data_IF_597523785751
#
_entry.id   IF_597523785751
#
_cell.length_a   1.000
_cell.length_b   1.000
_cell.length_c   1.000
_cell.angle_alpha   90.00
_cell.angle_beta   90.00
_cell.angle_gamma   90.00
#
_symmetry.space_group_name_H-M   'P 1'
#
loop_
_entity.id
_entity.type
_entity.pdbx_description
1 polymer ?
#
# COMPACT_ATOMS: atom_id res chain seq x y z
N UNK A 1 -24.31 4.08 -22.88
CA UNK A 1 -23.05 5.06 -22.23
C UNK A 1 -23.67 5.62 -21.07
N UNK A 2 -23.54 4.71 -19.88
CA UNK A 2 -23.35 4.93 -18.63
C UNK A 2 -22.44 5.75 -17.83
N UNK A 3 -23.09 6.97 -17.83
CA UNK A 3 -22.09 8.30 -16.86
C UNK A 3 -22.36 7.71 -15.18
N UNK A 4 -21.64 6.73 -14.72
CA UNK A 4 -21.57 7.16 -13.17
C UNK A 4 -21.08 8.18 -12.70
N UNK A 5 -21.86 9.10 -12.32
CA UNK A 5 -21.89 10.75 -11.30
C UNK A 5 -21.32 10.48 -10.11
N UNK A 6 -19.82 10.35 -10.21
CA UNK A 6 -19.59 10.33 -8.35
C UNK A 6 -19.43 11.56 -7.69
N UNK A 7 -20.72 11.04 -7.01
CA UNK A 7 -20.97 12.39 -5.72
C UNK A 7 -19.75 11.98 -5.28
N UNK A 8 -18.82 13.51 -5.07
CA UNK A 8 -17.94 12.99 -3.89
C UNK A 8 -18.31 14.26 -2.54
N UNK A 9 -18.93 13.16 -1.81
CA UNK A 9 -19.27 13.95 -0.01
C UNK A 9 -17.96 14.62 0.53
N UNK A 10 -17.75 16.05 0.93
CA UNK A 10 -17.13 16.41 1.24
C UNK A 10 -16.40 16.07 2.79
N UNK A 11 -14.69 15.32 2.17
CA UNK A 11 -14.51 14.79 3.40
C UNK A 11 -14.42 15.95 4.96
N UNK A 12 -15.02 15.63 6.15
CA UNK A 12 -15.04 16.69 6.76
C UNK A 12 -13.59 17.02 7.67
N UNK A 13 -13.20 16.40 7.77
CA UNK A 13 -11.68 16.15 8.29
C UNK A 13 -10.93 15.22 7.56
N UNK A 14 -9.51 15.25 7.30
CA UNK A 14 -8.35 14.63 7.09
C UNK A 14 -7.65 14.07 8.48
N UNK A 15 -7.76 12.92 8.80
CA UNK A 15 -7.34 12.21 10.27
C UNK A 15 -5.50 12.15 9.58
N UNK A 16 -5.02 12.17 10.43
CA UNK A 16 -3.31 12.21 10.27
C UNK A 16 -3.12 10.86 9.81
N UNK A 17 -2.34 10.26 9.27
CA UNK A 17 -1.54 9.32 8.92
C UNK A 17 -0.50 8.87 9.74
N UNK A 18 -0.42 8.27 10.64
CA UNK A 18 0.95 7.91 11.68
C UNK A 18 1.25 9.42 12.51
N UNK A 19 2.62 9.23 12.54
CA UNK A 19 3.71 10.26 13.15
C UNK A 19 3.53 11.48 12.88
N UNK A 20 2.76 12.00 12.09
CA UNK A 20 2.09 13.41 11.39
C UNK A 20 1.82 13.94 13.47
N UNK A 21 2.53 15.59 13.64
CA UNK A 21 1.94 16.21 14.89
C UNK A 21 0.53 16.21 14.49
N UNK A 22 -0.38 15.78 15.70
CA UNK A 22 -1.68 15.64 16.30
C UNK A 22 -2.22 17.15 15.77
N UNK A 23 -2.17 17.66 14.61
CA UNK A 23 -2.44 19.22 13.91
C UNK A 23 -4.30 18.71 13.65
N UNK A 24 -4.76 19.58 13.68
CA UNK A 24 -6.03 19.78 12.87
C UNK A 24 -5.64 20.30 11.88
N UNK A 25 -5.78 19.66 10.60
CA UNK A 25 -5.40 20.26 9.53
C UNK A 25 -6.78 21.39 8.81
N UNK A 26 -6.84 21.96 8.54
CA UNK A 26 -7.85 22.76 7.78
C UNK A 26 -8.46 22.08 6.47
N UNK A 27 -9.56 22.06 6.51
CA UNK A 27 -10.53 21.50 4.84
C UNK A 27 -9.61 21.68 3.93
N UNK A 28 -9.24 21.09 2.87
CA UNK A 28 -8.54 22.08 1.55
C UNK A 28 -9.78 21.67 0.86
N UNK A 29 -9.98 23.49 0.70
CA UNK A 29 -11.01 24.26 -0.31
C UNK A 29 -10.43 24.23 -1.65
N UNK A 30 -11.67 24.12 -2.52
CA UNK A 30 -10.91 24.41 -4.13
C UNK A 30 -11.25 22.70 -4.78
N UNK A 31 -10.65 21.77 -3.53
CA UNK A 31 -10.25 20.76 -4.43
C UNK A 31 -11.91 19.69 -5.35
N UNK A 32 -12.66 20.17 -5.01
CA UNK A 32 -14.72 19.28 -5.26
C UNK A 32 -15.01 20.51 -6.45
N UNK A 33 -13.58 21.63 -6.77
CA UNK A 33 -14.51 22.02 -8.17
C UNK A 33 -13.01 21.80 -8.91
N UNK A 34 -12.28 21.36 -8.36
CA UNK A 34 -11.00 21.07 -10.33
C UNK A 34 -11.97 19.72 -10.73
N UNK A 35 -11.34 20.12 -12.18
CA UNK A 35 -11.56 18.87 -13.33
C UNK A 35 -11.10 17.82 -12.84
N UNK A 36 -11.94 16.61 -13.42
CA UNK A 36 -11.71 15.56 -13.83
C UNK A 36 -10.10 15.46 -14.84
N UNK A 37 -8.90 15.33 -14.31
CA UNK A 37 -8.19 14.66 -15.43
C UNK A 37 -7.63 13.39 -15.43
N UNK A 38 -6.66 13.19 -16.75
CA UNK A 38 -5.74 11.57 -17.09
C UNK A 38 -4.73 11.79 -15.65
N UNK A 39 -4.60 10.01 -15.53
CA UNK A 39 -3.63 10.44 -14.46
C UNK A 39 -2.50 10.75 -14.84
N UNK A 40 -1.94 11.12 -15.90
CA UNK A 40 -0.96 11.83 -16.16
C UNK A 40 -0.93 12.83 -16.13
N UNK A 41 -1.59 13.92 -16.28
CA UNK A 41 -2.17 15.11 -16.47
C UNK A 41 -2.17 15.80 -14.59
N UNK A 42 -2.98 14.44 -13.87
CA UNK A 42 -2.29 14.80 -12.74
C UNK A 42 -0.71 14.81 -11.84
N UNK A 43 -0.33 13.89 -12.94
CA UNK A 43 1.21 13.97 -12.39
C UNK A 43 1.66 14.91 -12.64
N UNK A 44 1.76 15.21 -14.00
CA UNK A 44 2.85 16.30 -14.12
C UNK A 44 3.16 17.27 -13.14
N UNK A 45 2.55 17.87 -12.65
CA UNK A 45 2.81 18.99 -11.79
C UNK A 45 3.73 18.59 -10.35
N UNK A 46 3.89 17.10 -10.26
CA UNK A 46 4.72 16.25 -9.35
C UNK A 46 6.04 15.42 -9.98
N UNK A 47 6.48 15.55 -11.04
CA UNK A 47 6.87 15.06 -11.99
C UNK A 47 8.87 15.54 -11.25
N UNK A 48 8.72 16.76 -11.33
CA UNK A 48 10.17 17.34 -10.65
C UNK A 48 9.83 17.32 -9.25
N UNK A 49 8.70 17.39 -8.58
CA UNK A 49 9.37 16.65 -7.03
C UNK A 49 9.27 15.06 -6.53
N UNK A 50 8.75 13.79 -7.13
CA UNK A 50 9.07 12.49 -6.63
C UNK A 50 9.83 12.13 -8.04
N UNK A 51 10.65 11.67 -7.60
CA UNK A 51 11.59 10.84 -8.41
C UNK A 51 10.93 9.69 -9.07
N UNK A 52 11.02 9.27 -9.83
CA UNK A 52 10.23 8.10 -11.46
C UNK A 52 9.14 8.11 -11.02
N UNK A 53 8.02 8.93 -10.51
CA UNK A 53 6.79 8.78 -10.24
C UNK A 53 6.47 8.88 -11.73
N UNK A 54 7.03 9.59 -12.95
CA UNK A 54 6.68 8.79 -14.79
C UNK A 54 6.83 7.67 -15.48
N UNK A 55 7.42 6.59 -14.66
CA UNK A 55 7.79 5.54 -14.49
C UNK A 55 6.51 4.68 -13.96
N UNK A 56 6.40 4.73 -12.23
CA UNK A 56 5.16 4.45 -11.77
C UNK A 56 3.99 4.55 -12.76
N UNK A 57 3.91 5.78 -13.27
CA UNK A 57 2.55 6.26 -13.34
C UNK A 57 1.79 5.59 -14.90
N UNK A 58 3.21 5.52 -15.33
CA UNK A 58 3.42 4.36 -16.81
C UNK A 58 2.55 2.65 -16.61
N UNK A 59 3.72 2.09 -15.34
CA UNK A 59 3.09 0.84 -15.04
C UNK A 59 1.37 0.81 -14.20
N UNK A 60 1.13 1.70 -13.41
CA UNK A 60 -0.57 1.48 -13.34
C UNK A 60 -0.94 1.56 -14.09
N UNK A 61 -1.11 2.30 -15.89
CA UNK A 61 -1.79 2.62 -16.77
C UNK A 61 -1.74 1.06 -17.56
N UNK A 62 -0.78 0.30 -16.99
CA UNK A 62 -0.94 -1.32 -17.90
C UNK A 62 -1.78 -2.47 -16.93
N UNK A 63 -2.28 -1.80 -16.38
CA UNK A 63 -3.37 -2.73 -15.12
C UNK A 63 -4.08 -2.91 -16.08
N UNK A 64 -4.76 -4.73 -16.11
CA UNK A 64 -6.16 -5.01 -16.55
C UNK A 64 -7.11 -3.94 -15.52
N UNK A 65 -8.99 -4.30 -15.90
CA UNK A 65 -9.72 -4.22 -14.57
C UNK A 65 -9.74 -4.97 -13.86
N UNK A 66 -9.40 -6.21 -14.25
CA UNK A 66 -9.09 -7.24 -12.40
C UNK A 66 -8.09 -6.85 -11.26
N UNK A 67 -7.23 -6.42 -12.17
CA UNK A 67 -5.47 -5.87 -11.55
C UNK A 67 -6.15 -5.21 -10.28
N UNK A 68 -6.75 -3.85 -11.23
CA UNK A 68 -6.91 -2.70 -10.56
C UNK A 68 -8.27 -2.62 -9.41
N UNK A 69 -9.17 -3.61 -9.84
CA UNK A 69 -10.31 -4.12 -8.89
C UNK A 69 -9.86 -4.32 -7.50
N UNK A 70 -8.80 -5.84 -8.10
CA UNK A 70 -7.81 -6.30 -6.73
C UNK A 70 -7.15 -5.39 -5.79
N UNK A 71 -6.39 -4.41 -6.21
CA UNK A 71 -5.75 -3.16 -5.71
C UNK A 71 -6.44 -2.41 -5.18
N UNK A 72 -7.68 -1.90 -5.44
CA UNK A 72 -8.92 -1.32 -4.95
C UNK A 72 -9.67 -2.15 -3.64
N UNK A 73 -9.43 -2.99 -4.11
CA UNK A 73 -10.26 -3.88 -2.66
C UNK A 73 -9.26 -4.52 -1.66
N UNK A 74 -7.90 -4.44 -2.08
CA UNK A 74 -7.04 -5.19 -0.87
C UNK A 74 -6.38 -3.59 -0.08
N UNK A 75 -7.04 -2.55 -0.77
CA UNK A 75 -6.37 -1.02 -0.47
C UNK A 75 -7.74 -0.52 0.61
N UNK A 76 -8.85 -0.65 -0.01
CA UNK A 76 -10.09 -0.42 0.38
C UNK A 76 -10.29 -0.07 1.55
N UNK A 77 -10.62 1.25 2.76
CA UNK A 77 -10.88 1.15 3.96
C UNK A 77 -12.89 0.50 3.92
N UNK A 78 -12.88 -0.20 4.53
CA UNK A 78 -14.09 -1.10 4.95
C UNK A 78 -14.68 0.34 6.46
N UNK A 79 -16.43 0.09 5.98
CA UNK A 79 -17.06 0.51 7.66
C UNK A 79 -16.57 -0.06 8.72
N UNK A 80 -15.96 0.12 9.70
CA UNK A 80 -15.38 -0.61 11.00
C UNK A 80 -17.03 -0.80 11.59
N UNK A 81 -18.29 -0.40 11.41
CA UNK A 81 -19.49 -0.72 11.58
C UNK A 81 -20.00 -1.91 11.21
N UNK A 82 -19.34 -2.29 10.06
CA UNK A 82 -19.78 -3.15 9.23
C UNK A 82 -18.56 -4.27 8.72
N UNK A 83 -17.45 -3.96 8.83
CA UNK A 83 -16.41 -4.71 8.31
C UNK A 83 -15.38 -5.68 9.06
N UNK A 84 -16.30 -5.54 10.65
CA UNK A 84 -15.44 -6.21 11.94
C UNK A 84 -14.23 -5.29 12.39
N UNK A 85 -13.22 -6.09 12.90
CA UNK A 85 -12.37 -5.30 13.77
C UNK A 85 -11.22 -5.07 12.76
N UNK A 86 -11.11 -5.82 11.20
CA UNK A 86 -10.61 -4.92 10.38
C UNK A 86 -10.75 -3.91 9.54
N UNK A 87 -10.09 -2.97 8.71
CA UNK A 87 -10.58 -1.58 8.27
C UNK A 87 -10.37 -1.84 6.81
N UNK A 88 -9.73 -3.19 6.34
CA UNK A 88 -9.13 -3.37 5.35
C UNK A 88 -8.87 -4.71 4.58
N UNK A 89 -8.42 -5.55 3.42
CA UNK A 89 -8.61 -6.54 3.26
C UNK A 89 -7.16 -6.83 3.38
N UNK A 90 -6.28 -5.60 3.45
CA UNK A 90 -4.95 -5.68 4.00
C UNK A 90 -4.30 -6.35 5.30
N UNK A 91 -5.22 -5.24 6.37
CA UNK A 91 -5.26 -5.36 7.47
C UNK A 91 -5.28 -6.36 8.17
N UNK A 92 -6.62 -7.27 7.84
CA UNK A 92 -7.21 -8.86 7.78
C UNK A 92 -6.08 -9.78 7.06
N UNK A 93 -5.30 -9.54 6.21
CA UNK A 93 -4.67 -10.70 5.51
C UNK A 93 -2.96 -10.97 6.41
N UNK A 94 -2.46 -9.67 6.51
CA UNK A 94 -1.36 -9.34 7.65
C UNK A 94 -1.43 -10.03 9.06
N UNK A 95 -3.06 -9.97 9.59
CA UNK A 95 -3.71 -10.29 10.95
C UNK A 95 -3.10 -12.13 10.63
N UNK A 96 -3.86 -12.56 9.62
CA UNK A 96 -3.65 -14.18 9.20
C UNK A 96 -2.24 -14.45 9.18
N UNK A 97 -1.69 -13.78 8.60
CA UNK A 97 -0.22 -14.11 7.97
C UNK A 97 0.89 -14.22 9.15
N UNK A 98 0.20 -13.29 10.52
CA UNK A 98 0.98 -13.65 11.33
C UNK A 98 0.45 -14.97 12.54
N UNK A 99 -0.94 -15.22 12.10
CA UNK A 99 -0.83 -16.69 12.90
C UNK A 99 -0.16 -17.87 12.83
N UNK A 100 0.18 -18.74 13.98
CA UNK A 100 1.10 -19.29 14.09
C UNK A 100 0.60 -20.77 13.54
N UNK A 101 -0.29 -20.99 13.17
CA UNK A 101 -1.41 -22.44 12.32
C UNK A 101 -1.32 -21.98 10.76
N UNK A 102 -1.08 -22.22 9.90
CA UNK A 102 -0.77 -22.33 8.36
C UNK A 102 -1.96 -22.16 7.97
N UNK A 103 -2.62 -23.49 8.70
CA UNK A 103 -3.93 -23.90 7.60
C UNK A 103 -4.98 -22.82 7.81
N UNK A 104 -5.03 -21.70 8.50
CA UNK A 104 -5.70 -20.47 8.49
C UNK A 104 -5.53 -19.32 6.98
N UNK A 105 -4.22 -20.05 6.45
CA UNK A 105 -4.11 -19.40 5.02
C UNK A 105 -4.73 -19.64 3.88
N UNK A 106 -5.43 -20.59 4.09
CA UNK A 106 -6.02 -21.54 2.91
C UNK A 106 -6.92 -20.65 2.27
N UNK A 107 -7.94 -19.85 2.49
CA UNK A 107 -8.47 -19.23 1.95
C UNK A 107 -7.68 -17.77 1.45
N UNK A 108 -6.94 -17.58 1.78
CA UNK A 108 -6.40 -16.86 1.88
C UNK A 108 -5.02 -16.48 0.20
N UNK A 109 -4.74 -18.03 -0.20
CA UNK A 109 -3.96 -17.96 -0.90
C UNK A 109 -4.01 -17.00 -2.48
N UNK A 110 -5.17 -16.87 -2.66
CA UNK A 110 -5.22 -15.53 -3.60
C UNK A 110 -4.86 -14.50 -3.46
N UNK A 111 -4.64 -14.28 -2.72
CA UNK A 111 -4.29 -12.87 -2.13
C UNK A 111 -3.06 -12.69 -1.27
N UNK A 112 -2.60 -13.31 -0.24
CA UNK A 112 -1.34 -13.92 -0.19
C UNK A 112 -0.54 -14.13 -1.54
N UNK A 113 0.47 -13.39 -1.83
CA UNK A 113 1.83 -13.20 -3.11
C UNK A 113 2.60 -14.66 -1.92
N UNK A 114 1.99 -15.47 -1.33
CA UNK A 114 3.25 -16.90 -0.86
C UNK A 114 2.19 -17.65 -0.75
N UNK A 115 2.37 -18.14 -1.89
CA UNK A 115 1.69 -19.61 -2.21
C UNK A 115 1.87 -20.96 -1.70
N UNK A 116 1.66 -21.92 -1.07
CA UNK A 116 1.87 -23.08 -0.39
C UNK A 116 2.99 -23.89 -1.48
N UNK A 117 3.09 -23.44 -2.56
CA UNK A 117 3.45 -24.27 -3.59
C UNK A 117 4.37 -23.02 -4.60
N UNK A 118 5.32 -23.67 -5.15
CA UNK A 118 6.10 -22.73 -6.16
C UNK A 118 8.00 -22.64 -5.73
N UNK A 119 8.43 -22.56 -6.07
CA UNK A 119 9.65 -21.50 -5.84
C UNK A 119 9.76 -20.44 -4.87
N UNK A 120 10.34 -20.48 -3.60
CA UNK A 120 10.20 -18.96 -3.00
C UNK A 120 11.78 -18.73 -3.00
N UNK A 121 11.75 -17.15 -2.83
CA UNK A 121 12.82 -16.47 -2.23
C UNK A 121 13.38 -15.88 -1.01
N UNK A 122 13.81 -16.37 -0.18
CA UNK A 122 14.09 -16.14 1.28
C UNK A 122 15.12 -14.62 1.02
N UNK A 123 15.28 -13.79 1.46
CA UNK A 123 16.64 -12.99 2.00
C UNK A 123 17.30 -12.93 2.70
N UNK A 124 18.59 -13.00 3.17
CA UNK A 124 18.96 -12.57 4.41
C UNK A 124 19.90 -11.21 3.92
N UNK A 125 19.24 -10.43 4.78
CA UNK A 125 20.07 -9.02 4.36
C UNK A 125 20.61 -8.63 5.44
N UNK A 126 22.13 -8.20 5.45
CA UNK A 126 22.62 -7.49 6.21
C UNK A 126 22.95 -6.07 5.75
N UNK A 127 22.28 -4.77 6.54
CA UNK A 127 22.04 -3.65 6.35
C UNK A 127 22.93 -2.66 7.45
N UNK A 128 23.86 -1.39 6.56
CA UNK A 128 24.56 -0.50 7.54
C UNK A 128 23.65 0.72 7.76
N UNK A 129 22.60 0.86 6.65
CA UNK A 129 21.77 2.36 6.76
C UNK A 129 20.15 2.62 6.79
N UNK A 130 19.97 1.13 7.14
CA UNK A 130 18.50 0.97 6.73
C UNK A 130 17.93 1.93 8.10
N UNK A 131 16.89 1.97 7.51
CA UNK A 131 15.88 3.19 8.92
C UNK A 131 15.05 2.17 9.52
N UNK A 132 15.34 1.78 10.56
CA UNK A 132 14.51 1.38 11.67
C UNK A 132 12.85 2.09 11.38
N UNK A 133 11.93 1.93 11.20
CA UNK A 133 10.61 2.66 11.55
C UNK A 133 9.72 1.72 12.23
N UNK A 134 10.32 1.14 13.22
CA UNK A 134 9.87 0.48 14.49
C UNK A 134 8.22 1.21 15.15
N UNK A 135 8.94 2.22 15.29
CA UNK A 135 8.11 3.30 16.28
C UNK A 135 7.38 3.78 14.93
N UNK A 136 7.49 3.99 14.30
CA UNK A 136 6.33 4.34 12.70
C UNK A 136 5.09 3.26 12.52
N UNK A 137 5.53 2.28 12.31
CA UNK A 137 5.32 0.81 12.11
C UNK A 137 3.64 0.85 13.18
N UNK A 138 2.90 -0.05 12.52
CA UNK A 138 1.05 0.14 12.59
C UNK A 138 1.68 -1.24 13.22
N UNK A 139 2.42 -2.27 13.36
CA UNK A 139 3.21 -3.26 14.12
C UNK A 139 4.42 -3.11 14.76
N UNK A 140 4.72 -2.81 15.74
CA UNK A 140 5.71 -2.32 16.40
C UNK A 140 6.41 -3.46 16.64
N UNK A 141 6.02 -4.49 16.95
CA UNK A 141 6.28 -6.46 16.89
C UNK A 141 7.07 -6.77 15.45
N UNK A 142 7.29 -5.84 14.49
CA UNK A 142 7.44 -6.98 13.53
C UNK A 142 9.42 -6.14 13.29
N UNK A 143 9.73 -5.59 14.44
CA UNK A 143 11.03 -4.99 14.01
C UNK A 143 11.57 -4.28 12.23
N UNK A 144 10.68 -3.75 11.86
CA UNK A 144 10.62 -3.67 10.51
C UNK A 144 11.30 -1.91 10.31
N UNK A 145 12.63 -3.12 8.98
CA UNK A 145 13.39 -1.75 9.01
C UNK A 145 13.53 -1.66 7.29
N UNK A 146 13.06 -0.38 6.97
CA UNK A 146 12.89 -0.02 5.61
C UNK A 146 14.55 0.07 5.07
N UNK A 147 14.29 -0.27 4.00
CA UNK A 147 15.55 0.15 2.89
C UNK A 147 15.23 1.02 1.75
N UNK A 148 16.12 2.26 1.60
CA UNK A 148 15.60 3.53 0.96
C UNK A 148 15.58 3.21 -0.55
N UNK A 149 15.25 3.81 -1.80
CA UNK A 149 15.17 3.73 -3.04
C UNK A 149 16.25 3.92 -3.21
N UNK A 150 16.79 3.31 -4.24
CA UNK A 150 18.33 3.45 -4.49
C UNK A 150 19.42 2.33 -3.51
N UNK A 151 19.09 2.29 -2.59
CA UNK A 151 20.09 1.11 -1.32
C UNK A 151 20.75 -0.23 -2.81
N UNK A 152 21.92 -0.13 -2.89
CA UNK A 152 22.20 -1.12 -3.54
C UNK A 152 22.96 -2.00 -2.50
N UNK A 153 22.42 -3.73 -3.36
CA UNK A 153 23.03 -4.40 -2.28
C UNK A 153 24.04 -5.33 -3.35
N UNK A 154 25.00 -5.94 -2.48
CA UNK A 154 26.13 -6.46 -2.89
C UNK A 154 25.57 -9.10 -2.52
N UNK A 155 25.37 -9.46 -3.49
CA UNK A 155 24.97 -11.03 -3.37
C UNK A 155 26.53 -11.35 -2.58
N UNK A 156 26.09 -12.10 -0.89
CA UNK A 156 26.83 -12.53 -0.67
C UNK A 156 27.28 -14.31 -0.91
N UNK A 157 26.04 -14.31 -0.97
CA UNK A 157 25.32 -16.14 -1.21
C UNK A 157 24.41 -16.74 -1.46
N UNK A 158 23.80 -17.39 -2.07
CA UNK A 158 22.65 -17.87 -3.10
C UNK A 158 22.65 -19.45 -2.34
N UNK A 159 21.04 -19.56 -1.64
CA UNK A 159 21.10 -20.78 -1.81
C UNK A 159 20.55 -21.52 -2.98
N UNK A 160 21.13 -22.87 -3.51
CA UNK A 160 20.57 -23.57 -4.57
C UNK A 160 19.80 -23.97 -3.81
N UNK A 161 18.40 -24.27 -4.29
CA UNK A 161 17.43 -24.72 -3.80
C UNK A 161 17.18 -26.25 -5.32
#
# INVERSE_FOLDING_TARGET
MVSKSIQREPSTYLVSAGDEPNQILKPIKGFATEPLVSLEEACQPLLGIIRRLKHYAHDAKNLTQDESAAIRLYTMQWDSKLGGPHVSLYSHLNCILRQPDGKVLKPWFFYAFLGTTGKRSIFSIEIFDGRSVKDQSNFTEEDEVLLLPGTCLTVHAKLNT
#
